data_IF_278781276138
#
_entry.id   IF_278781276138
#
_cell.length_a   1.000
_cell.length_b   1.000
_cell.length_c   1.000
_cell.angle_alpha   90.00
_cell.angle_beta   90.00
_cell.angle_gamma   90.00
#
_symmetry.space_group_name_H-M   'P 1'
#
loop_
_entity.id
_entity.type
_entity.pdbx_description
1 polymer ?
#
# COMPACT_ATOMS: atom_id res chain seq x y z
N UNK A 1 -43.33 -5.08 -40.14
CA UNK A 1 -41.69 -4.63 -39.95
C UNK A 1 -41.49 -4.99 -38.23
N UNK A 2 -42.10 -5.25 -36.91
CA UNK A 2 -41.62 -5.44 -35.85
C UNK A 2 -40.23 -6.19 -35.67
N UNK A 3 -40.28 -7.60 -36.45
CA UNK A 3 -38.96 -8.56 -35.97
C UNK A 3 -38.02 -8.37 -36.59
N UNK A 4 -37.67 -7.31 -37.71
CA UNK A 4 -36.49 -7.01 -38.58
C UNK A 4 -35.74 -5.52 -37.59
N UNK A 5 -36.50 -5.17 -36.89
CA UNK A 5 -36.03 -3.51 -35.70
C UNK A 5 -35.51 -4.09 -34.86
N UNK A 6 -36.42 -5.14 -33.88
CA UNK A 6 -35.32 -6.06 -33.03
C UNK A 6 -34.43 -6.94 -33.14
N UNK A 7 -34.26 -7.59 -34.46
CA UNK A 7 -33.00 -8.45 -34.81
C UNK A 7 -31.67 -6.96 -35.21
N UNK A 8 -32.15 -6.03 -35.81
CA UNK A 8 -31.01 -5.16 -36.03
C UNK A 8 -30.71 -4.55 -34.35
N UNK A 9 -31.51 -4.23 -33.18
CA UNK A 9 -31.22 -3.87 -32.58
C UNK A 9 -30.61 -4.96 -31.34
N UNK A 10 -30.36 -5.91 -31.30
CA UNK A 10 -29.71 -7.30 -31.14
C UNK A 10 -28.38 -7.45 -31.79
N UNK A 11 -27.92 -7.04 -32.50
CA UNK A 11 -26.78 -7.07 -33.55
C UNK A 11 -26.08 -6.02 -32.98
N UNK A 12 -26.73 -4.70 -32.68
CA UNK A 12 -25.98 -3.39 -32.40
C UNK A 12 -25.71 -3.42 -31.18
N UNK A 13 -26.27 -4.14 -30.07
CA UNK A 13 -25.97 -4.24 -28.83
C UNK A 13 -24.55 -5.20 -28.50
N UNK A 14 -24.54 -6.59 -29.20
CA UNK A 14 -23.32 -7.59 -29.57
C UNK A 14 -21.74 -6.37 -29.76
N UNK A 15 -22.16 -5.68 -30.65
CA UNK A 15 -21.04 -5.39 -31.00
C UNK A 15 -20.51 -4.00 -30.46
N UNK A 16 -21.65 -3.32 -29.45
CA UNK A 16 -21.15 -2.54 -28.49
C UNK A 16 -20.66 -3.20 -26.77
N UNK A 17 -20.95 -4.07 -26.62
CA UNK A 17 -20.64 -4.77 -25.98
C UNK A 17 -19.02 -5.09 -25.21
N UNK A 18 -18.01 -5.28 -26.51
CA UNK A 18 -16.51 -5.14 -26.69
C UNK A 18 -16.04 -4.07 -26.45
N UNK A 19 -16.67 -3.24 -27.17
CA UNK A 19 -16.21 -1.88 -27.17
C UNK A 19 -16.08 -1.26 -25.74
N UNK A 20 -17.30 -1.22 -25.06
CA UNK A 20 -17.38 -0.65 -23.75
C UNK A 20 -16.75 -1.75 -22.41
N UNK A 21 -16.30 -3.11 -23.00
CA UNK A 21 -15.16 -3.46 -21.86
C UNK A 21 -14.17 -3.36 -22.23
N UNK A 22 -13.39 -3.16 -23.64
CA UNK A 22 -12.51 -2.99 -23.56
C UNK A 22 -11.88 -1.60 -22.89
N UNK A 23 -12.66 -0.24 -22.98
CA UNK A 23 -12.37 1.14 -22.21
C UNK A 23 -12.69 0.74 -20.87
N UNK A 24 -13.61 -0.03 -20.19
CA UNK A 24 -13.68 -0.50 -18.78
C UNK A 24 -12.35 -0.64 -18.53
N UNK A 25 -12.10 -1.80 -19.15
CA UNK A 25 -9.94 -2.49 -19.26
C UNK A 25 -9.13 -1.58 -19.52
N UNK A 26 -9.04 -0.67 -20.12
CA UNK A 26 -7.98 -0.14 -20.23
C UNK A 26 -8.17 0.98 -18.92
N UNK A 27 -8.90 1.61 -18.63
CA UNK A 27 -9.19 2.24 -17.45
C UNK A 27 -9.00 1.61 -16.08
N UNK A 28 -9.12 0.40 -16.13
CA UNK A 28 -8.62 -0.68 -14.45
C UNK A 28 -7.42 -0.80 -14.93
N UNK A 29 -6.81 -1.02 -16.18
CA UNK A 29 -5.30 -1.46 -16.50
C UNK A 29 -4.56 -0.11 -15.99
N UNK A 30 -4.93 1.18 -16.73
CA UNK A 30 -4.23 1.98 -16.61
C UNK A 30 -4.16 3.14 -15.34
N UNK A 31 -5.21 3.08 -14.36
CA UNK A 31 -5.44 3.53 -13.15
C UNK A 31 -4.80 2.91 -12.48
N UNK A 32 -5.69 1.87 -11.58
CA UNK A 32 -5.15 0.93 -10.72
C UNK A 32 -3.98 -0.21 -10.58
N UNK A 33 -3.72 -0.38 -12.02
CA UNK A 33 -1.96 -1.46 -12.15
C UNK A 33 -0.95 -0.33 -11.98
N UNK A 34 -1.56 0.91 -12.52
CA UNK A 34 -0.03 2.20 -12.00
C UNK A 34 -0.20 2.60 -11.00
N UNK A 35 -0.68 2.51 -10.75
CA UNK A 35 -0.99 3.69 -9.03
C UNK A 35 -0.56 2.03 -7.83
N UNK A 36 -0.59 0.71 -8.19
CA UNK A 36 -0.02 -0.35 -7.20
C UNK A 36 1.72 -0.31 -7.46
N UNK A 37 1.68 -0.52 -8.56
CA UNK A 37 2.81 -0.40 -8.97
C UNK A 37 4.32 0.69 -8.88
N UNK A 38 3.98 2.34 -8.71
CA UNK A 38 4.00 2.92 -7.98
C UNK A 38 4.50 2.76 -6.46
N UNK A 39 3.30 2.34 -5.67
CA UNK A 39 3.95 2.49 -4.44
C UNK A 39 4.87 1.09 -4.30
N UNK A 40 4.99 -0.06 -4.88
CA UNK A 40 6.08 -0.98 -4.67
C UNK A 40 7.48 -0.38 -4.89
N UNK A 41 8.01 0.47 -5.91
CA UNK A 41 8.97 1.07 -6.38
C UNK A 41 9.24 2.04 -5.06
N UNK A 42 8.80 2.82 -4.64
CA UNK A 42 8.93 3.83 -3.44
C UNK A 42 9.20 3.02 -2.66
N UNK A 43 8.40 1.91 -2.30
CA UNK A 43 8.75 1.29 -0.73
C UNK A 43 10.55 1.06 -0.73
N UNK A 44 10.85 -0.25 -1.86
CA UNK A 44 12.32 -0.69 -2.33
C UNK A 44 12.96 0.67 -1.98
N UNK A 45 13.04 1.76 -2.94
CA UNK A 45 13.62 2.70 -2.74
C UNK A 45 14.52 3.29 -1.16
N UNK A 46 13.29 3.35 -0.65
CA UNK A 46 13.26 3.69 1.19
C UNK A 46 14.29 2.17 1.82
N UNK A 47 13.94 1.36 1.16
CA UNK A 47 14.67 0.12 2.07
C UNK A 47 16.49 0.46 1.52
N UNK A 48 16.47 0.38 0.54
CA UNK A 48 17.35 0.30 -0.37
C UNK A 48 18.43 2.02 0.17
N UNK A 49 18.24 3.20 0.28
CA UNK A 49 18.83 4.19 0.71
C UNK A 49 18.22 4.88 1.89
N UNK A 50 17.34 4.69 2.60
CA UNK A 50 16.82 4.71 3.87
C UNK A 50 17.63 4.87 4.78
N UNK A 51 17.88 5.96 5.67
CA UNK A 51 18.42 6.28 6.82
C UNK A 51 18.23 5.44 8.08
N UNK A 52 18.42 4.69 8.64
CA UNK A 52 18.61 3.69 9.76
C UNK A 52 17.92 4.31 11.07
N UNK A 53 16.96 4.65 11.81
CA UNK A 53 17.00 5.23 13.07
C UNK A 53 15.93 4.39 14.14
N UNK A 54 16.36 4.23 15.17
CA UNK A 54 15.65 4.39 16.11
C UNK A 54 14.34 4.69 16.70
N UNK A 55 13.47 3.69 16.34
CA UNK A 55 11.71 4.82 16.38
C UNK A 55 11.12 4.17 18.12
N UNK A 56 10.22 4.85 18.62
CA UNK A 56 9.20 4.87 19.55
C UNK A 56 7.99 4.71 18.95
N UNK A 57 7.50 3.28 19.14
CA UNK A 57 5.76 3.21 18.62
C UNK A 57 4.76 4.10 19.48
N UNK A 58 4.44 4.72 18.76
CA UNK A 58 2.78 5.78 19.18
C UNK A 58 1.85 5.12 19.23
N UNK A 59 1.39 4.26 18.22
CA UNK A 59 -0.16 3.85 17.66
C UNK A 59 0.06 2.17 16.88
N UNK A 60 -0.49 1.22 16.86
CA UNK A 60 -0.74 0.59 15.93
C UNK A 60 -1.84 0.55 15.75
N UNK A 61 -2.35 -0.02 14.63
CA UNK A 61 -3.88 -0.24 13.80
C UNK A 61 -3.63 -1.47 13.39
N UNK A 62 -4.89 -1.93 13.23
CA UNK A 62 -5.01 -3.14 12.41
C UNK A 62 -5.85 -2.91 11.23
N UNK A 63 -5.45 -3.11 10.11
CA UNK A 63 -6.56 -2.38 8.76
C UNK A 63 -6.88 -3.61 8.31
N UNK A 64 -7.71 -3.47 7.51
CA UNK A 64 -8.62 -4.52 6.46
C UNK A 64 -8.36 -5.43 5.97
N UNK A 65 -6.91 -5.23 5.97
CA UNK A 65 -6.42 -6.05 4.75
C UNK A 65 -5.24 -6.93 5.64
N UNK A 66 -4.93 -8.66 4.70
CA UNK A 66 -4.37 -9.52 5.28
C UNK A 66 -3.84 -10.29 4.51
N UNK A 67 -2.45 -10.86 4.97
CA UNK A 67 -1.47 -11.35 3.52
C UNK A 67 -1.51 -12.65 4.71
N UNK A 68 -1.80 -14.07 4.13
CA UNK A 68 -2.18 -15.19 3.97
C UNK A 68 -2.80 -14.89 5.64
N UNK A 69 -2.19 -15.47 6.59
CA UNK A 69 -2.65 -15.42 8.07
C UNK A 69 -1.92 -14.48 9.00
N UNK A 70 -1.42 -13.43 8.31
CA UNK A 70 -0.84 -12.16 9.03
C UNK A 70 -1.82 -11.04 8.30
N UNK A 71 -2.45 -10.60 9.86
CA UNK A 71 -3.03 -9.02 10.03
C UNK A 71 -2.29 -7.93 8.93
N UNK A 72 -2.23 -7.26 7.91
CA UNK A 72 -1.73 -6.01 7.78
C UNK A 72 -2.15 -4.84 8.57
N UNK A 73 -0.88 -3.98 9.61
CA UNK A 73 -1.36 -3.28 10.42
C UNK A 73 -0.21 -2.22 9.65
N UNK A 74 -0.72 -0.84 10.22
CA UNK A 74 -0.07 0.21 10.45
C UNK A 74 0.46 0.67 11.49
N UNK A 75 1.63 0.75 11.78
CA UNK A 75 2.25 1.32 13.34
C UNK A 75 2.85 2.84 12.71
N UNK A 76 2.13 3.76 14.01
CA UNK A 76 2.92 4.94 13.82
C UNK A 76 4.32 4.89 14.63
N UNK A 77 5.41 5.27 14.49
CA UNK A 77 6.43 5.44 14.80
C UNK A 77 7.02 7.42 14.80
N UNK A 78 7.27 7.14 16.28
CA UNK A 78 7.90 8.55 16.34
C UNK A 78 9.58 8.68 16.08
N UNK A 79 10.65 9.41 15.92
CA UNK A 79 11.59 9.21 15.90
C UNK A 79 12.59 10.54 15.92
N UNK A 80 13.67 10.09 16.18
CA UNK A 80 14.71 11.63 16.05
C UNK A 80 15.52 11.39 14.46
N UNK A 81 15.40 12.11 13.64
CA UNK A 81 15.89 12.51 12.32
C UNK A 81 17.51 12.72 12.87
N UNK A 82 18.25 12.60 11.37
CA UNK A 82 19.63 13.40 11.34
C UNK A 82 19.49 14.69 11.78
N UNK A 83 18.34 15.22 11.06
CA UNK A 83 18.27 16.90 11.89
C UNK A 83 18.00 17.13 12.80
N UNK A 84 17.94 16.24 14.13
CA UNK A 84 17.92 16.51 15.66
C UNK A 84 16.66 16.80 15.84
N UNK A 85 15.38 16.36 14.75
CA UNK A 85 14.06 17.03 15.09
C UNK A 85 13.35 15.64 15.02
N UNK A 86 12.38 15.46 15.75
CA UNK A 86 11.26 14.60 16.31
C UNK A 86 10.27 14.96 14.79
N UNK A 87 10.30 13.54 14.46
CA UNK A 87 9.26 13.22 13.07
C UNK A 87 8.79 12.20 13.63
N UNK A 88 7.74 11.53 13.14
CA UNK A 88 6.54 11.01 13.47
C UNK A 88 6.37 10.26 11.57
N UNK A 89 6.31 9.39 11.52
CA UNK A 89 6.47 8.34 10.25
C UNK A 89 5.49 6.86 10.34
N UNK A 90 4.75 6.62 9.13
CA UNK A 90 3.83 5.25 9.25
C UNK A 90 3.97 4.07 8.59
N UNK A 91 4.34 3.28 9.45
CA UNK A 91 4.72 2.14 8.69
C UNK A 91 3.54 1.14 8.51
N UNK A 92 3.42 1.04 7.59
CA UNK A 92 2.05 -0.20 6.83
C UNK A 92 3.01 -1.86 6.23
N UNK A 93 1.96 -2.77 7.19
CA UNK A 93 3.09 -4.04 6.42
C UNK A 93 1.98 -5.23 7.31
N UNK A 94 2.35 -6.48 7.23
CA UNK A 94 1.79 -7.82 7.47
C UNK A 94 2.59 -8.17 8.91
N UNK A 95 2.19 -8.05 9.99
CA UNK A 95 2.30 -8.40 11.59
C UNK A 95 2.01 -10.16 11.78
N UNK A 96 2.93 -10.75 12.39
CA UNK A 96 2.69 -12.25 12.87
C UNK A 96 2.12 -12.13 14.32
N UNK A 97 0.70 -12.64 14.31
CA UNK A 97 -0.03 -12.17 15.54
C UNK A 97 1.33 -12.75 17.11
N UNK A 98 2.17 -13.59 16.75
CA UNK A 98 3.36 -13.56 17.44
C UNK A 98 3.87 -12.52 17.56
N UNK A 99 3.90 -11.99 16.94
CA UNK A 99 5.00 -10.43 17.17
C UNK A 99 4.38 -8.93 17.72
N UNK A 100 3.11 -9.07 17.35
CA UNK A 100 2.36 -8.65 17.59
C UNK A 100 2.23 -7.83 19.01
N UNK A 101 2.62 -8.37 19.90
CA UNK A 101 3.18 -7.63 21.97
C UNK A 101 3.86 -6.50 21.24
N UNK A 102 5.21 -6.73 20.63
CA UNK A 102 6.47 -6.21 20.47
C UNK A 102 6.42 -4.60 19.34
N UNK A 103 5.17 -4.90 19.07
CA UNK A 103 4.29 -3.76 18.54
C UNK A 103 3.81 -2.95 19.28
N UNK A 104 3.54 -3.05 20.34
CA UNK A 104 2.41 -2.03 21.56
C UNK A 104 3.26 -0.87 21.69
N UNK A 105 2.44 0.55 21.89
CA UNK A 105 2.72 1.63 22.32
C UNK A 105 4.09 1.11 23.34
N UNK A 106 4.85 2.26 22.55
CA UNK A 106 6.25 2.78 23.82
C UNK A 106 7.38 1.96 23.75
N UNK A 107 7.19 0.70 23.12
CA UNK A 107 8.17 -0.02 22.43
C UNK A 107 8.97 0.55 21.35
N UNK A 108 10.53 -0.17 21.04
CA UNK A 108 11.19 0.79 20.28
C UNK A 108 11.48 -0.29 19.34
N UNK A 109 11.79 0.41 17.97
CA UNK A 109 12.01 -0.68 16.51
C UNK A 109 13.04 -0.27 15.85
N UNK A 110 13.74 -0.69 15.07
CA UNK A 110 14.63 0.23 13.80
C UNK A 110 13.54 -0.22 13.03
N UNK A 111 13.88 1.31 12.40
CA UNK A 111 13.14 2.29 11.26
C UNK A 111 14.31 2.46 10.40
N UNK A 112 13.92 2.18 8.66
CA UNK A 112 14.27 3.16 7.54
C UNK A 112 13.54 4.03 7.00
N UNK A 113 13.88 5.56 7.79
CA UNK A 113 13.13 6.12 6.85
C UNK A 113 13.59 7.17 5.53
N UNK A 114 13.08 7.70 4.85
CA UNK A 114 13.69 8.62 3.63
C UNK A 114 14.04 9.96 3.97
N UNK A 115 15.12 9.91 3.76
CA UNK A 115 15.57 11.59 4.11
C UNK A 115 15.03 12.56 3.16
N UNK A 116 14.71 12.33 2.39
CA UNK A 116 13.50 13.28 1.25
C UNK A 116 12.50 13.44 1.67
N UNK A 117 12.00 12.28 2.47
CA UNK A 117 10.56 12.58 2.96
C UNK A 117 10.36 11.58 4.04
N UNK A 118 10.62 12.42 5.31
CA UNK A 118 11.18 11.88 6.87
C UNK A 118 9.42 11.10 7.45
N UNK A 119 8.67 11.54 6.41
CA UNK A 119 6.96 10.97 6.90
C UNK A 119 6.90 9.88 5.98
N UNK A 120 7.73 9.16 5.44
CA UNK A 120 7.67 7.71 5.20
C UNK A 120 8.97 6.85 5.86
N UNK A 121 8.33 5.75 6.35
CA UNK A 121 9.42 5.46 6.94
C UNK A 121 9.06 3.20 6.76
N UNK A 122 10.05 2.68 7.23
CA UNK A 122 9.81 1.01 6.55
C UNK A 122 10.24 0.74 7.97
N UNK A 123 9.68 -0.17 9.04
CA UNK A 123 10.17 -1.11 9.56
C UNK A 123 10.88 -2.21 8.82
N UNK A 124 12.32 -2.29 9.38
CA UNK A 124 13.27 -3.17 8.64
C UNK A 124 12.64 -4.79 8.82
N UNK A 125 12.37 -5.27 9.92
CA UNK A 125 11.93 -6.34 10.31
C UNK A 125 10.41 -6.35 9.31
N UNK A 126 9.70 -5.56 9.03
CA UNK A 126 8.52 -5.66 8.42
C UNK A 126 8.66 -5.97 6.43
N UNK A 127 9.94 -5.20 6.34
CA UNK A 127 10.27 -5.34 4.69
C UNK A 127 11.15 -6.59 4.63
N UNK A 128 11.34 -7.60 5.43
CA UNK A 128 12.23 -8.54 5.29
C UNK A 128 10.63 -9.80 5.33
N UNK A 129 10.07 -9.79 3.94
CA UNK A 129 9.50 -10.81 3.22
C UNK A 129 10.81 -11.70 2.79
#
# INVERSE_FOLDING_TARGET
MSKAKNVFTVIGLILLAPILSLVGFFKFITVDIWGYFKHIGSSLSVMENGISASGQIVSIRQTNLWDGNRPVCEVEVKYIAQDGKNHTAVAKGPISVVDLPRYQPGHFTAIKYDPKNPKKAVIEELSRL
#
